data_IF_190035955416
#
_entry.id   IF_190035955416
#
_cell.length_a   1.000
_cell.length_b   1.000
_cell.length_c   1.000
_cell.angle_alpha   90.00
_cell.angle_beta   90.00
_cell.angle_gamma   90.00
#
_symmetry.space_group_name_H-M   'P 1'
#
loop_
_entity.id
_entity.type
_entity.pdbx_description
1 polymer ?
#
# COMPACT_ATOMS: atom_id res chain seq x y z
N UNK A 1 9.75 -20.91 -8.78
CA UNK A 1 10.19 -19.86 -7.51
C UNK A 1 9.95 -18.47 -7.39
N UNK A 2 9.28 -17.75 -6.92
CA UNK A 2 8.55 -16.14 -7.11
C UNK A 2 9.76 -15.55 -5.91
N UNK A 3 11.11 -14.94 -6.69
CA UNK A 3 11.87 -14.28 -5.91
C UNK A 3 11.41 -12.66 -5.31
N UNK A 4 10.91 -12.54 -4.21
CA UNK A 4 10.66 -11.71 -3.94
C UNK A 4 11.39 -10.58 -4.11
N UNK A 5 12.07 -9.67 -4.79
CA UNK A 5 12.62 -9.00 -5.04
C UNK A 5 12.65 -7.75 -4.01
N UNK A 6 13.12 -7.82 -2.34
CA UNK A 6 13.34 -6.42 -1.57
C UNK A 6 14.23 -5.07 -1.89
N UNK A 7 13.55 -4.12 -2.05
CA UNK A 7 14.28 -2.98 -2.32
C UNK A 7 15.79 -2.58 -1.57
N UNK A 8 16.37 -2.73 -2.44
CA UNK A 8 17.49 -2.19 -2.04
C UNK A 8 17.61 -0.42 -1.17
N UNK A 9 17.80 -0.72 -0.12
CA UNK A 9 18.41 0.70 0.90
C UNK A 9 18.85 1.32 -0.07
N UNK A 10 18.54 2.34 -0.64
CA UNK A 10 19.27 3.70 -1.69
C UNK A 10 20.31 4.44 -0.56
N UNK A 11 21.26 4.34 0.09
CA UNK A 11 22.47 5.54 0.19
C UNK A 11 21.48 6.72 0.06
N UNK A 12 21.03 7.35 1.13
CA UNK A 12 20.72 8.85 0.77
C UNK A 12 19.40 9.23 0.86
N UNK A 13 18.27 8.54 1.31
CA UNK A 13 17.04 8.45 1.40
C UNK A 13 17.20 9.02 3.23
N UNK A 14 16.56 10.26 3.70
CA UNK A 14 16.40 10.61 4.93
C UNK A 14 15.29 9.78 5.52
N UNK A 15 15.90 9.72 6.71
CA UNK A 15 14.49 8.73 7.54
C UNK A 15 13.47 9.66 7.37
N UNK A 16 12.11 8.73 6.53
CA UNK A 16 11.10 9.65 7.10
C UNK A 16 10.35 8.28 7.61
N UNK A 17 9.40 8.75 8.56
CA UNK A 17 8.56 7.92 9.47
C UNK A 17 7.34 7.13 8.67
N UNK A 18 7.62 6.26 8.05
CA UNK A 18 7.23 5.16 7.31
C UNK A 18 8.00 3.90 6.94
N UNK A 19 6.84 3.03 7.17
CA UNK A 19 7.64 1.15 6.94
C UNK A 19 6.85 0.61 5.42
N UNK A 20 7.69 -0.18 5.11
CA UNK A 20 7.23 -0.94 4.27
C UNK A 20 6.09 -2.30 4.03
N UNK A 21 5.09 -1.70 4.15
CA UNK A 21 3.82 -3.21 4.18
C UNK A 21 4.61 -4.36 2.86
N UNK A 22 5.26 -5.01 3.69
CA UNK A 22 5.54 -6.59 2.86
C UNK A 22 4.47 -7.67 3.19
N UNK A 23 3.34 -7.43 2.09
CA UNK A 23 2.68 -8.81 2.36
C UNK A 23 2.83 -9.05 0.26
N UNK A 24 2.20 -10.49 0.40
CA UNK A 24 1.99 -11.12 -1.07
C UNK A 24 0.47 -11.09 -1.22
N UNK A 25 -0.20 -10.57 -2.16
CA UNK A 25 -1.73 -10.75 -2.23
C UNK A 25 -2.00 -11.73 -3.62
N UNK A 26 -2.89 -12.06 -3.63
CA UNK A 26 -3.60 -12.52 -5.10
C UNK A 26 -3.39 -11.60 -6.01
N UNK A 27 -3.41 -12.19 -7.31
CA UNK A 27 -3.53 -11.29 -8.61
C UNK A 27 -4.77 -10.51 -9.14
N UNK A 28 -6.01 -11.31 -8.61
CA UNK A 28 -6.81 -10.17 -8.88
C UNK A 28 -7.25 -9.00 -7.70
N UNK A 29 -6.99 -9.89 -7.30
CA UNK A 29 -6.40 -8.22 -5.55
C UNK A 29 -5.86 -7.03 -6.22
N UNK A 30 -5.03 -7.04 -6.56
CA UNK A 30 -3.45 -6.31 -6.47
C UNK A 30 -4.24 -6.13 -8.35
N UNK A 31 -4.96 -6.71 -9.58
CA UNK A 31 -5.67 -5.71 -10.21
C UNK A 31 -6.82 -5.15 -10.13
N UNK A 32 -7.38 -5.32 -9.10
CA UNK A 32 -8.38 -4.11 -8.43
C UNK A 32 -8.04 -3.27 -7.87
N UNK A 33 -6.74 -3.22 -6.74
CA UNK A 33 -6.24 -1.77 -6.85
C UNK A 33 -5.52 -1.08 -8.03
N UNK A 34 -5.26 -1.73 -8.64
CA UNK A 34 -4.69 -1.42 -10.00
C UNK A 34 -5.48 -0.20 -10.69
N UNK A 35 -6.64 -1.09 -10.86
CA UNK A 35 -8.26 -0.33 -11.33
C UNK A 35 -8.94 0.55 -11.11
N UNK A 36 -8.61 0.73 -9.60
CA UNK A 36 -9.52 1.93 -8.65
C UNK A 36 -7.72 2.95 -8.47
N UNK A 37 -6.81 2.51 -8.63
CA UNK A 37 -5.59 3.67 -8.89
C UNK A 37 -6.25 4.40 -10.10
N UNK A 38 -6.45 3.28 -11.21
CA UNK A 38 -6.20 4.47 -12.37
C UNK A 38 -7.61 5.60 -12.49
N UNK A 39 -8.80 5.15 -11.93
CA UNK A 39 -10.06 5.40 -11.57
C UNK A 39 -10.33 6.84 -11.15
N UNK A 40 -8.87 7.00 -10.02
CA UNK A 40 -9.20 7.91 -9.22
C UNK A 40 -7.77 8.57 -9.54
N UNK A 41 -6.77 8.15 -11.13
CA UNK A 41 -5.63 9.53 -10.91
C UNK A 41 -4.94 9.32 -9.81
N UNK A 42 -4.43 8.38 -9.22
CA UNK A 42 -3.70 8.01 -8.23
C UNK A 42 -2.63 6.82 -8.58
N UNK A 43 -1.12 7.11 -7.97
CA UNK A 43 -0.20 6.20 -7.34
C UNK A 43 -1.32 4.63 -7.50
N UNK A 44 -0.27 3.39 -7.23
CA UNK A 44 -0.70 2.26 -6.85
C UNK A 44 -0.19 1.82 -5.61
N UNK A 45 0.83 2.94 -4.58
CA UNK A 45 1.25 3.01 -3.38
C UNK A 45 0.02 3.82 -2.70
N UNK A 46 -0.68 5.21 -3.42
CA UNK A 46 -1.92 5.68 -2.68
C UNK A 46 -2.68 5.24 -2.67
N UNK A 47 -3.39 4.46 -3.76
CA UNK A 47 -4.31 3.27 -4.16
C UNK A 47 -4.57 2.38 -3.15
N UNK A 48 -3.55 1.64 -2.57
CA UNK A 48 -2.92 1.42 -1.36
C UNK A 48 -3.39 2.09 0.12
N UNK A 49 -3.00 3.02 0.30
CA UNK A 49 -3.17 3.66 1.55
C UNK A 49 -4.74 4.11 1.67
N UNK A 50 -4.90 4.90 1.04
CA UNK A 50 -6.87 5.15 1.09
C UNK A 50 -7.88 3.90 1.10
N UNK A 51 -7.29 2.78 0.19
CA UNK A 51 -8.38 1.36 0.48
C UNK A 51 -7.76 1.14 2.06
N UNK A 52 -7.04 1.15 2.34
CA UNK A 52 -6.51 0.20 4.15
C UNK A 52 -7.33 1.21 4.55
N UNK A 53 -7.38 2.32 4.70
CA UNK A 53 -7.87 3.82 5.49
C UNK A 53 -9.15 3.41 5.69
N UNK A 54 -10.13 3.53 4.51
CA UNK A 54 -11.22 3.03 4.33
C UNK A 54 -12.06 1.85 5.06
N UNK A 55 -10.99 0.54 4.71
CA UNK A 55 -11.49 -0.61 5.35
C UNK A 55 -11.27 -0.56 7.05
N UNK A 56 -10.16 0.01 7.18
CA UNK A 56 -10.00 -0.16 9.04
C UNK A 56 -11.15 1.13 8.92
N UNK A 57 -11.37 2.34 8.72
CA UNK A 57 -12.60 2.96 9.45
C UNK A 57 -13.95 2.14 9.55
N UNK A 58 -13.67 1.38 8.26
CA UNK A 58 -15.29 0.43 7.90
C UNK A 58 -15.12 -0.70 9.15
N UNK A 59 -14.16 -0.66 9.95
CA UNK A 59 -14.58 -1.37 10.87
C UNK A 59 -13.84 -1.32 12.58
N UNK A 60 -14.22 0.32 12.38
CA UNK A 60 -14.16 1.37 13.89
C UNK A 60 -12.79 1.18 14.30
N UNK A 61 -11.74 1.16 13.42
CA UNK A 61 -10.69 1.63 13.83
C UNK A 61 -10.87 2.96 13.24
N UNK A 62 -10.17 3.92 14.49
CA UNK A 62 -10.39 5.18 14.45
C UNK A 62 -8.73 5.96 14.13
N UNK A 63 -9.09 7.15 13.17
CA UNK A 63 -7.67 7.89 12.33
C UNK A 63 -6.87 8.11 14.02
N UNK A 64 -7.49 8.24 15.71
CA UNK A 64 -6.73 8.45 16.00
C UNK A 64 -6.06 7.08 16.77
N UNK A 65 -6.07 6.09 16.33
CA UNK A 65 -5.26 4.63 16.45
C UNK A 65 -4.29 4.71 15.55
N UNK A 66 -4.47 5.66 14.59
CA UNK A 66 -3.46 5.32 13.04
C UNK A 66 -2.18 5.96 13.15
#
# INVERSE_FOLDING_TARGET
>A
MSKLNEPKKKRGRPPVESEQLRARAEMPLVRAVDAWARRHNVTRAEAVRRLIGKGLSAFGVSDSEI
#
